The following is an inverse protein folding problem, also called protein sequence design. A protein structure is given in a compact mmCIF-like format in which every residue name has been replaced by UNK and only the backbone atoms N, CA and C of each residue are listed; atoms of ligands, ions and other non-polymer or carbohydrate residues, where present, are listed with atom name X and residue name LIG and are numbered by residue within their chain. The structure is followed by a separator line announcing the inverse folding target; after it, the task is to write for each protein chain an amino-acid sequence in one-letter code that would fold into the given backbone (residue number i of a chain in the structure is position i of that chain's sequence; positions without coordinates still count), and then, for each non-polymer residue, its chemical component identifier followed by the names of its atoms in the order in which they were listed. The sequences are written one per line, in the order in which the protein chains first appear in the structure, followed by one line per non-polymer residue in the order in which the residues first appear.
data_IF_653311041552
#
_entry.id   IF_653311041552
#
_cell.length_a   1.000
_cell.length_b   1.000
_cell.length_c   1.000
_cell.angle_alpha   90.00
_cell.angle_beta   90.00
_cell.angle_gamma   90.00
#
_symmetry.space_group_name_H-M   'P 1'
#
loop_
_entity.id
_entity.type
_entity.pdbx_description
1 polymer ?
#
# COMPACT_ATOMS: atom_id res chain seq x y z
N UNK A 1 14.96 38.29 73.86
CA UNK A 1 14.69 36.72 73.15
C UNK A 1 13.77 36.47 72.07
N UNK A 2 14.39 35.78 70.96
CA UNK A 2 13.64 36.04 70.00
C UNK A 2 12.82 35.44 69.74
N UNK A 3 11.71 35.33 69.43
CA UNK A 3 10.55 34.21 68.87
C UNK A 3 10.69 34.15 67.28
N UNK A 4 11.10 32.33 67.21
CA UNK A 4 11.23 31.85 65.63
C UNK A 4 10.10 31.36 64.95
N UNK A 5 9.78 32.27 63.90
CA UNK A 5 8.14 31.64 63.12
C UNK A 5 8.79 30.62 62.39
N UNK A 6 8.31 29.19 62.07
CA UNK A 6 8.32 28.26 61.66
C UNK A 6 7.33 28.36 60.01
N UNK A 7 7.94 28.65 59.00
CA UNK A 7 6.98 29.08 58.11
C UNK A 7 7.71 27.29 57.28
N UNK A 8 6.13 26.42 57.71
CA UNK A 8 5.73 25.38 56.89
C UNK A 8 5.86 25.55 55.16
N UNK A 9 6.96 25.21 54.79
CA UNK A 9 6.93 25.12 52.69
C UNK A 9 6.00 23.83 52.55
N UNK A 10 4.98 23.91 52.30
CA UNK A 10 4.28 22.94 50.99
C UNK A 10 4.91 23.18 49.84
N UNK A 11 5.45 22.35 49.51
CA UNK A 11 5.78 21.63 48.05
C UNK A 11 5.55 21.20 47.30
N UNK A 12 4.75 21.97 46.62
CA UNK A 12 3.52 20.98 45.41
C UNK A 12 4.13 20.41 44.44
N UNK A 13 4.29 19.44 44.57
CA UNK A 13 4.81 18.78 43.52
C UNK A 13 4.26 18.82 42.58
N UNK A 14 3.90 19.88 41.75
CA UNK A 14 3.29 19.44 39.75
C UNK A 14 3.68 18.17 39.29
N UNK A 15 3.34 16.96 39.40
CA UNK A 15 3.28 16.16 37.98
C UNK A 15 3.12 16.76 37.17
N UNK A 16 3.74 17.06 35.74
CA UNK A 16 3.11 17.26 34.64
C UNK A 16 2.40 15.70 34.11
N UNK A 17 0.79 16.37 34.50
CA UNK A 17 -0.22 14.94 33.85
C UNK A 17 0.21 15.31 32.15
N UNK A 18 1.05 14.15 32.31
CA UNK A 18 1.22 13.74 30.71
C UNK A 18 -0.23 13.42 30.07
N UNK A 19 -0.65 14.63 29.45
CA UNK A 19 -1.78 14.68 28.92
C UNK A 19 -1.33 13.37 27.58
N UNK A 20 -2.30 12.61 28.07
CA UNK A 20 -2.74 11.33 27.44
C UNK A 20 -3.68 12.08 25.67
N UNK A 21 -2.81 12.00 24.71
CA UNK A 21 -3.07 12.40 23.53
C UNK A 21 -3.99 11.64 23.25
N UNK A 22 -5.67 11.63 23.80
CA UNK A 22 -6.52 10.62 22.94
C UNK A 22 -6.10 10.88 21.50
N UNK A 23 -6.06 9.92 20.82
CA UNK A 23 -5.43 9.53 19.33
C UNK A 23 -6.86 9.50 18.73
N UNK A 24 -7.14 11.10 18.15
CA UNK A 24 -8.64 11.12 17.97
C UNK A 24 -9.48 10.14 17.14
N UNK A 25 -8.34 9.49 16.27
CA UNK A 25 -8.31 8.62 14.84
C UNK A 25 -8.63 7.05 15.68
N UNK A 26 -8.45 6.91 17.14
CA UNK A 26 -9.06 5.93 18.21
C UNK A 26 -10.15 5.90 18.08
N UNK A 27 -11.50 6.56 18.11
CA UNK A 27 -12.52 7.42 18.18
C UNK A 27 -13.63 7.13 17.31
N UNK A 28 -12.79 7.64 15.93
CA UNK A 28 -13.59 7.42 14.74
C UNK A 28 -13.91 5.36 14.29
N UNK A 29 -12.74 5.03 14.98
CA UNK A 29 -12.38 3.51 14.54
C UNK A 29 -12.91 2.04 15.83
N UNK A 30 -13.38 2.74 17.09
CA UNK A 30 -13.89 2.42 18.37
C UNK A 30 -14.47 1.44 18.06
N UNK A 31 -16.01 1.32 17.23
CA UNK A 31 -16.86 0.39 16.66
C UNK A 31 -16.68 -0.49 15.86
N UNK A 32 -16.03 -0.49 15.04
CA UNK A 32 -14.96 -1.54 14.52
C UNK A 32 -14.50 -2.46 15.12
N UNK A 33 -15.17 -3.58 15.31
CA UNK A 33 -14.22 -4.63 16.36
C UNK A 33 -12.84 -5.56 15.50
N UNK A 34 -13.30 -5.76 14.52
CA UNK A 34 -12.15 -6.01 13.42
C UNK A 34 -11.10 -5.45 13.25
N UNK A 35 -11.22 -3.74 13.11
CA UNK A 35 -10.33 -3.04 12.98
C UNK A 35 -9.24 -2.90 14.41
N UNK A 36 -10.49 -2.78 15.30
CA UNK A 36 -9.72 -2.73 16.63
C UNK A 36 -8.24 -3.93 16.86
N UNK A 37 -8.73 -5.19 16.91
CA UNK A 37 -7.89 -6.07 16.67
C UNK A 37 -7.08 -6.17 15.82
N UNK A 38 -7.04 -6.00 14.46
CA UNK A 38 -5.76 -5.26 13.77
C UNK A 38 -5.16 -4.37 14.32
N UNK A 39 -5.58 -3.37 14.95
CA UNK A 39 -4.64 -2.27 15.52
C UNK A 39 -3.55 -2.86 16.64
N UNK A 40 -4.79 -4.13 17.72
CA UNK A 40 -3.64 -4.27 18.71
C UNK A 40 -2.81 -5.70 18.14
N UNK A 41 -2.38 -5.93 16.87
CA UNK A 41 -1.21 -6.59 16.49
C UNK A 41 -0.31 -5.57 15.55
N UNK A 42 -0.62 -4.68 15.83
CA UNK A 42 0.56 -3.48 15.05
C UNK A 42 1.70 -3.49 15.88
N UNK A 43 3.30 -3.74 15.50
CA UNK A 43 4.52 -4.08 15.80
C UNK A 43 4.76 -2.69 16.44
N UNK A 44 5.28 -2.76 18.21
CA UNK A 44 5.54 -1.67 18.72
C UNK A 44 6.10 -0.57 18.03
N UNK A 45 7.15 -0.75 17.33
CA UNK A 45 7.95 0.36 16.54
C UNK A 45 6.88 1.30 15.45
N UNK A 46 5.85 0.55 15.67
CA UNK A 46 4.73 1.28 14.16
C UNK A 46 3.41 2.39 14.83
N UNK A 47 3.80 2.98 14.00
CA UNK A 47 2.04 3.82 15.09
C UNK A 47 1.20 4.07 13.82
N UNK A 48 -0.34 4.34 14.18
CA UNK A 48 -1.38 4.50 12.92
C UNK A 48 -1.76 5.80 12.95
N UNK A 49 -2.35 6.42 11.82
CA UNK A 49 -2.75 7.55 12.15
C UNK A 49 -3.81 7.86 10.90
N UNK A 50 -4.80 8.86 10.54
CA UNK A 50 -5.39 8.93 9.48
C UNK A 50 -5.04 10.18 9.04
N UNK A 51 -5.35 10.35 7.32
CA UNK A 51 -5.33 12.02 6.81
C UNK A 51 -5.96 11.95 5.82
N UNK A 52 -7.09 12.72 6.38
CA UNK A 52 -8.54 12.67 5.47
C UNK A 52 -8.74 11.04 5.02
N UNK A 53 -9.43 10.75 3.91
CA UNK A 53 -10.12 8.74 3.77
C UNK A 53 -8.77 8.30 3.64
N UNK A 54 -7.51 8.64 4.50
CA UNK A 54 -6.60 7.30 4.14
C UNK A 54 -6.27 7.18 5.65
N UNK A 55 -6.02 5.96 6.03
CA UNK A 55 -5.56 5.37 7.43
C UNK A 55 -3.78 5.18 6.66
N UNK A 56 -3.18 5.79 7.84
CA UNK A 56 -1.34 5.42 7.42
C UNK A 56 -0.62 4.42 8.84
N UNK A 57 -0.25 3.37 8.35
CA UNK A 57 0.69 3.23 9.32
C UNK A 57 2.45 2.94 8.47
N UNK A 58 2.99 3.59 9.61
CA UNK A 58 4.48 4.43 9.79
C UNK A 58 5.38 3.66 10.75
N UNK A 59 6.42 3.00 9.97
CA UNK A 59 7.17 2.68 11.04
C UNK A 59 8.33 3.91 11.62
N UNK A 60 8.30 3.92 13.34
CA UNK A 60 9.30 5.19 13.83
C UNK A 60 10.04 4.98 13.19
N UNK A 61 11.11 4.04 13.05
CA UNK A 61 12.49 3.54 12.56
C UNK A 61 12.41 3.99 10.84
N UNK A 62 13.69 4.59 10.30
CA UNK A 62 14.10 4.52 9.34
C UNK A 62 14.60 3.02 8.65
N UNK A 63 14.24 3.01 7.68
CA UNK A 63 15.29 1.64 6.51
C UNK A 63 15.95 2.26 5.35
N UNK A 64 16.80 1.49 5.16
CA UNK A 64 17.08 1.64 3.87
C UNK A 64 16.27 0.84 2.49
N UNK A 65 16.10 1.32 1.28
CA UNK A 65 15.73 0.69 0.42
C UNK A 65 16.40 1.09 -1.22
N UNK A 66 16.67 -0.14 -1.84
CA UNK A 66 17.91 -0.28 -2.60
C UNK A 66 16.59 -0.60 -3.59
N UNK A 67 16.40 0.06 -4.61
CA UNK A 67 15.46 -0.03 -6.14
C UNK A 67 16.66 -1.11 -7.03
N UNK A 68 16.22 -2.13 -7.02
CA UNK A 68 16.96 -3.08 -8.08
C UNK A 68 15.78 -4.48 -8.47
N UNK A 69 15.55 -4.10 -9.82
CA UNK A 69 14.88 -4.97 -10.65
C UNK A 69 15.35 -6.32 -10.18
N UNK A 70 14.76 -7.60 -9.47
CA UNK A 70 14.83 -8.39 -8.97
C UNK A 70 14.57 -9.67 -10.25
N UNK A 71 13.58 -9.34 -10.86
CA UNK A 71 13.15 -10.21 -12.20
C UNK A 71 13.81 -10.90 -12.99
N UNK A 72 14.66 -11.73 -12.76
CA UNK A 72 15.36 -12.37 -13.81
C UNK A 72 16.86 -12.22 -13.71
N UNK A 73 17.52 -11.28 -12.20
CA UNK A 73 18.51 -10.76 -11.81
C UNK A 73 19.29 -11.82 -11.73
N UNK A 74 20.79 -11.92 -12.07
CA UNK A 74 21.55 -13.14 -12.10
C UNK A 74 21.75 -13.26 -10.32
N UNK A 75 21.74 -14.38 -9.56
CA UNK A 75 21.84 -14.40 -8.63
C UNK A 75 23.62 -13.93 -8.26
N UNK A 76 23.36 -12.83 -7.31
CA UNK A 76 24.87 -12.40 -6.68
C UNK A 76 25.52 -13.51 -6.01
N UNK A 77 26.79 -13.77 -5.84
CA UNK A 77 27.53 -14.20 -5.16
C UNK A 77 27.63 -13.18 -4.65
N UNK A 78 26.69 -12.57 -3.31
CA UNK A 78 27.18 -11.66 -1.99
C UNK A 78 26.68 -12.57 -0.87
N UNK A 79 27.32 -12.41 0.15
CA UNK A 79 27.00 -12.53 1.41
C UNK A 79 25.81 -12.04 2.07
N UNK A 80 25.04 -12.29 3.02
CA UNK A 80 24.04 -11.51 3.64
C UNK A 80 24.64 -9.84 4.30
N UNK A 81 25.84 -10.11 4.46
CA UNK A 81 26.37 -8.53 5.33
C UNK A 81 27.13 -7.79 3.77
N UNK A 82 27.53 -8.61 2.95
CA UNK A 82 27.69 -7.52 1.52
C UNK A 82 26.49 -6.87 0.92
N UNK A 83 25.46 -7.57 0.94
CA UNK A 83 24.52 -7.65 0.61
C UNK A 83 23.73 -5.98 1.42
N UNK A 84 23.57 -6.41 2.60
CA UNK A 84 23.09 -5.18 3.60
C UNK A 84 24.21 -3.96 3.75
N UNK A 85 25.44 -4.06 3.15
CA UNK A 85 26.36 -2.86 3.23
C UNK A 85 25.64 -2.00 2.55
N UNK A 86 25.91 -2.94 0.93
CA UNK A 86 25.14 -2.11 -0.22
C UNK A 86 24.25 -1.44 -0.40
N UNK A 87 22.94 -2.07 0.42
CA UNK A 87 22.10 -1.73 0.35
C UNK A 87 21.73 -0.06 1.26
N UNK A 88 22.62 -0.39 2.56
CA UNK A 88 22.69 1.12 3.18
C UNK A 88 23.63 2.28 2.78
N UNK A 89 24.76 1.80 2.03
CA UNK A 89 25.63 2.75 0.83
C UNK A 89 24.83 3.09 -0.19
N UNK A 90 23.91 2.21 -0.69
CA UNK A 90 23.22 2.80 -2.35
C UNK A 90 21.91 3.18 -2.61
N UNK A 91 21.23 2.71 -1.32
CA UNK A 91 19.79 2.63 -0.69
C UNK A 91 19.33 4.05 -0.10
N UNK A 92 18.25 4.70 -0.19
CA UNK A 92 17.57 5.52 -0.06
C UNK A 92 16.78 5.58 1.49
N UNK A 93 17.44 6.24 2.41
CA UNK A 93 17.04 6.09 3.57
C UNK A 93 15.33 7.21 4.20
N UNK A 94 14.21 6.04 4.24
CA UNK A 94 12.81 6.14 4.13
C UNK A 94 12.28 5.41 5.42
N UNK A 95 10.77 5.81 6.12
CA UNK A 95 10.38 5.40 6.73
C UNK A 95 9.70 4.26 5.68
N UNK A 96 9.33 2.94 6.07
CA UNK A 96 8.51 1.90 5.86
C UNK A 96 7.16 2.66 6.48
N UNK A 97 5.93 2.29 5.25
CA UNK A 97 4.82 2.83 5.32
C UNK A 97 3.29 1.72 4.72
N UNK A 98 2.70 2.00 5.24
CA UNK A 98 1.31 1.63 4.14
C UNK A 98 0.40 2.72 4.53
N UNK A 99 -0.16 2.70 3.51
CA UNK A 99 -1.20 3.97 2.88
C UNK A 99 -2.84 2.83 2.72
N UNK A 100 -3.27 3.02 3.13
CA UNK A 100 -4.60 2.42 2.90
C UNK A 100 -6.21 3.46 2.74
N UNK A 101 -6.45 3.60 2.07
CA UNK A 101 -7.71 4.31 1.64
C UNK A 101 -8.84 3.60 2.45
N UNK A 102 -9.61 4.33 2.69
CA UNK A 102 -10.74 3.80 3.29
C UNK A 102 -12.09 4.67 3.40
N UNK A 103 -13.68 3.92 3.22
CA UNK A 103 -14.94 4.12 3.01
C UNK A 103 -15.45 3.26 3.89
N UNK A 104 -16.68 3.74 3.70
CA UNK A 104 -17.86 3.18 4.29
C UNK A 104 -17.92 2.14 3.76
N UNK A 105 -18.09 0.66 4.30
CA UNK A 105 -18.07 -0.48 3.98
C UNK A 105 -19.05 -1.04 2.62
N UNK A 106 -18.45 -1.48 1.68
CA UNK A 106 -19.56 -1.88 0.47
C UNK A 106 -20.02 -3.41 0.86
N UNK A 107 -21.89 -2.62 0.40
CA UNK A 107 -22.65 -4.00 0.64
C UNK A 107 -22.09 -5.09 -0.48
N UNK A 108 -23.12 -5.76 -0.34
CA UNK A 108 -23.34 -7.09 -1.44
C UNK A 108 -23.45 -6.68 -2.26
N UNK A 109 -24.71 -5.49 -2.83
CA UNK A 109 -24.94 -5.46 -3.83
C UNK A 109 -23.80 -4.68 -4.94
N UNK A 110 -23.63 -3.30 -4.57
CA UNK A 110 -22.23 -2.49 -4.70
C UNK A 110 -21.07 -3.33 -5.19
N UNK A 111 -21.05 -4.36 -4.92
CA UNK A 111 -19.70 -5.48 -4.93
C UNK A 111 -19.97 -6.32 -6.43
N UNK A 112 -21.32 -6.85 -6.17
CA UNK A 112 -21.81 -7.68 -7.31
C UNK A 112 -21.98 -6.41 -8.50
N UNK A 113 -22.17 -5.07 -8.59
CA UNK A 113 -22.59 -4.21 -9.75
C UNK A 113 -21.04 -4.21 -9.86
N UNK A 114 -20.22 -3.67 -9.49
CA UNK A 114 -18.97 -3.37 -9.60
C UNK A 114 -18.03 -4.79 -10.53
N UNK A 115 -18.44 -6.05 -9.74
CA UNK A 115 -17.86 -7.28 -10.55
C UNK A 115 -18.85 -7.84 -11.75
N UNK A 116 -19.18 -7.41 -12.11
CA UNK A 116 -19.99 -7.55 -13.06
C UNK A 116 -19.80 -6.24 -14.15
N UNK A 117 -20.07 -5.29 -14.14
CA UNK A 117 -18.82 -4.57 -14.83
C UNK A 117 -17.95 -4.47 -15.28
N UNK A 118 -17.12 -4.75 -14.45
CA UNK A 118 -15.66 -4.85 -14.43
C UNK A 118 -15.25 -5.95 -15.54
N UNK A 119 -16.35 -6.93 -15.51
CA UNK A 119 -16.05 -8.12 -15.94
C UNK A 119 -16.50 -7.66 -17.51
N UNK A 120 -17.69 -7.44 -18.04
CA UNK A 120 -17.83 -6.48 -19.34
C UNK A 120 -16.47 -5.85 -19.75
N UNK A 121 -16.35 -5.16 -18.88
CA UNK A 121 -14.71 -4.21 -19.62
C UNK A 121 -14.05 -4.60 -19.79
N UNK A 122 -14.02 -5.77 -18.85
CA UNK A 122 -12.42 -7.06 -19.29
C UNK A 122 -13.17 -7.61 -20.59
N UNK A 123 -14.10 -8.25 -21.13
CA UNK A 123 -14.12 -8.66 -22.21
C UNK A 123 -14.79 -7.85 -23.16
N UNK A 124 -14.83 -6.16 -22.93
CA UNK A 124 -14.45 -5.49 -24.43
C UNK A 124 -13.26 -4.99 -24.29
N UNK A 125 -11.89 -5.46 -23.65
CA UNK A 125 -10.68 -5.06 -23.66
C UNK A 125 -9.95 -6.25 -24.43
N UNK A 126 -10.36 -7.82 -23.93
CA UNK A 126 -10.22 -8.76 -24.55
C UNK A 126 -10.36 -9.08 -26.31
N UNK A 127 -11.35 -8.08 -26.58
CA UNK A 127 -11.95 -7.96 -27.60
C UNK A 127 -11.37 -7.34 -28.73
N UNK A 128 -10.80 -5.96 -27.99
CA UNK A 128 -10.24 -4.61 -29.22
C UNK A 128 -9.42 -5.16 -29.90
N UNK A 129 -8.47 -5.96 -30.03
CA UNK A 129 -7.42 -5.89 -30.87
C UNK A 129 -8.27 -6.65 -31.93
N UNK A 130 -9.00 -7.42 -31.63
CA UNK A 130 -10.06 -7.63 -33.06
C UNK A 130 -10.48 -6.48 -33.83
N UNK A 131 -11.45 -5.88 -32.87
CA UNK A 131 -12.13 -4.51 -33.72
C UNK A 131 -11.07 -3.73 -34.27
N UNK A 132 -9.84 -3.56 -33.88
CA UNK A 132 -8.92 -2.59 -34.42
C UNK A 132 -8.30 -3.67 -35.79
N UNK A 133 -8.64 -4.84 -35.67
CA UNK A 133 -7.40 -5.89 -36.73
C UNK A 133 -5.84 -5.77 -36.45
N UNK A 134 -5.43 -5.60 -35.48
CA UNK A 134 -4.02 -5.61 -35.37
C UNK A 134 -3.18 -6.97 -34.43
N UNK A 135 -4.26 -8.30 -34.20
CA UNK A 135 -4.18 -9.13 -33.73
C UNK A 135 -2.53 -9.82 -34.55
N UNK A 136 -2.57 -9.68 -35.95
CA UNK A 136 -1.29 -10.33 -37.10
C UNK A 136 -0.07 -9.01 -36.34
N UNK A 137 -0.58 -8.29 -35.55
CA UNK A 137 1.14 -6.94 -35.07
C UNK A 137 1.36 -7.26 -34.20
N UNK A 138 1.00 -8.22 -33.65
CA UNK A 138 1.27 -8.87 -32.35
C UNK A 138 2.76 -8.75 -31.92
N UNK A 139 3.71 -8.62 -30.53
CA UNK A 139 5.08 -9.21 -31.05
C UNK A 139 5.07 -9.76 -29.44
N UNK A 140 5.38 -11.09 -29.72
CA UNK A 140 5.82 -12.03 -28.43
C UNK A 140 6.70 -11.78 -27.62
N UNK A 141 7.96 -11.31 -28.17
CA UNK A 141 9.06 -10.66 -27.44
C UNK A 141 8.82 -9.83 -26.17
N UNK A 142 8.49 -8.79 -27.16
CA UNK A 142 7.88 -7.38 -26.00
C UNK A 142 6.64 -7.48 -25.42
N UNK A 143 5.81 -8.56 -25.59
CA UNK A 143 4.46 -9.04 -24.99
C UNK A 143 4.92 -9.99 -23.46
N UNK A 144 3.73 -9.27 -22.09
CA UNK A 144 3.69 -9.91 -21.33
C UNK A 144 2.56 -10.38 -21.07
N UNK A 145 2.67 -11.25 -19.97
CA UNK A 145 1.08 -11.99 -19.22
C UNK A 145 0.16 -10.71 -19.53
N UNK A 146 0.58 -10.00 -18.80
CA UNK A 146 -0.66 -8.66 -18.47
C UNK A 146 -0.46 -7.19 -19.20
N UNK A 147 0.29 -7.78 -20.53
CA UNK A 147 0.25 -6.51 -21.67
C UNK A 147 0.73 -6.86 -22.82
N UNK A 148 -0.12 -7.02 -23.71
CA UNK A 148 0.53 -7.26 -25.08
C UNK A 148 0.72 -5.96 -26.18
N UNK A 149 1.95 -6.33 -26.54
CA UNK A 149 2.48 -5.08 -27.32
C UNK A 149 2.00 -5.35 -29.07
N UNK A 150 1.78 -4.42 -29.76
CA UNK A 150 1.50 -4.22 -31.22
C UNK A 150 2.85 -3.23 -32.22
N UNK A 151 3.17 -3.95 -32.95
CA UNK A 151 4.52 -3.32 -33.55
C UNK A 151 3.39 -2.81 -35.18
N UNK A 152 3.26 -1.29 -35.83
CA UNK A 152 2.80 -1.32 -36.66
C UNK A 152 3.92 -0.67 -37.77
N UNK A 153 4.65 -1.31 -39.10
CA UNK A 153 5.38 -0.76 -39.58
C UNK A 153 5.09 0.16 -41.07
N UNK A 154 3.45 0.13 -41.03
CA UNK A 154 3.24 1.09 -42.24
C UNK A 154 2.60 2.50 -41.52
N UNK A 155 2.54 3.20 -42.04
CA UNK A 155 1.07 4.33 -41.44
C UNK A 155 -0.12 4.30 -40.70
N UNK A 156 -0.72 3.43 -41.81
CA UNK A 156 -1.96 2.92 -41.57
C UNK A 156 -2.32 2.32 -40.10
N UNK A 157 -1.20 0.98 -40.16
CA UNK A 157 -1.05 0.19 -39.05
C UNK A 157 -0.76 0.92 -37.43
N UNK A 158 0.15 1.70 -37.72
CA UNK A 158 -0.18 2.85 -36.54
C UNK A 158 -1.18 3.50 -35.97
N UNK A 159 -1.88 4.13 -37.06
CA UNK A 159 -2.96 4.60 -36.66
C UNK A 159 -3.92 3.75 -35.95
N UNK A 160 -4.31 2.44 -36.36
CA UNK A 160 -5.00 1.60 -35.57
C UNK A 160 -4.54 0.76 -34.95
N UNK A 161 -3.01 0.93 -34.16
CA UNK A 161 -2.36 1.17 -32.84
C UNK A 161 -3.06 2.42 -31.78
N UNK A 162 -2.47 3.35 -32.21
CA UNK A 162 -3.32 4.33 -31.58
C UNK A 162 -4.69 4.71 -31.15
N UNK A 163 -5.47 4.30 -32.21
CA UNK A 163 -6.72 4.08 -31.46
C UNK A 163 -6.88 3.10 -30.91
N UNK A 164 -6.45 1.69 -31.21
CA UNK A 164 -6.99 0.94 -30.01
C UNK A 164 -6.22 1.04 -28.82
N UNK A 165 -5.05 2.00 -28.59
CA UNK A 165 -4.63 2.20 -27.12
C UNK A 165 -5.33 3.42 -26.80
N UNK A 166 -5.70 4.16 -27.29
CA UNK A 166 -6.64 5.37 -26.78
C UNK A 166 -7.64 4.45 -26.06
N UNK A 167 -8.94 4.01 -27.39
CA UNK A 167 -10.05 3.56 -26.49
C UNK A 167 -9.46 2.30 -25.04
N UNK A 168 -8.10 1.09 -25.58
CA UNK A 168 -7.99 0.82 -24.29
C UNK A 168 -7.58 1.76 -23.10
N UNK A 169 -7.53 2.85 -23.29
CA UNK A 169 -6.66 3.78 -21.99
C UNK A 169 -8.12 3.94 -21.13
N UNK A 170 -9.20 4.41 -22.29
CA UNK A 170 -10.33 5.22 -22.05
C UNK A 170 -11.83 3.83 -21.31
N UNK A 171 -11.03 2.62 -21.42
CA UNK A 171 -12.06 1.20 -21.41
C UNK A 171 -11.41 1.26 -19.57
N UNK A 172 -10.30 0.91 -19.46
CA UNK A 172 -9.40 0.80 -18.28
C UNK A 172 -9.43 2.07 -16.63
N UNK A 173 -10.11 3.36 -18.02
CA UNK A 173 -10.43 4.54 -16.85
C UNK A 173 -11.60 4.05 -16.03
N UNK A 174 -12.77 3.15 -16.57
CA UNK A 174 -13.52 2.69 -16.27
C UNK A 174 -13.89 1.80 -15.21
N UNK A 175 -12.79 1.07 -15.22
CA UNK A 175 -12.55 -0.09 -14.35
C UNK A 175 -12.60 0.44 -12.72
N UNK A 176 -13.30 -0.12 -12.19
CA UNK A 176 -13.44 0.48 -10.69
C UNK A 176 -12.84 -0.41 -9.61
N UNK A 177 -11.85 -0.50 -8.90
CA UNK A 177 -11.43 -1.15 -7.71
C UNK A 177 -11.85 -1.69 -7.08
N UNK A 178 -11.29 -2.93 -6.44
CA UNK A 178 -12.28 -3.39 -5.44
C UNK A 178 -11.86 -3.33 -4.06
N UNK A 179 -11.99 -3.13 -3.28
CA UNK A 179 -11.53 -3.11 -2.06
C UNK A 179 -10.65 -4.37 -1.54
N UNK A 180 -9.39 -3.90 -1.27
CA UNK A 180 -8.51 -5.21 -0.62
C UNK A 180 -8.75 -5.94 0.64
N UNK A 181 -9.46 -5.15 1.54
CA UNK A 181 -9.95 -5.86 3.14
C UNK A 181 -11.54 -5.44 3.09
N UNK A 182 -12.25 -6.34 3.44
CA UNK A 182 -13.61 -5.51 4.08
C UNK A 182 -13.68 -5.77 5.83
N UNK A 183 -13.49 -4.87 6.84
CA UNK A 183 -13.78 -5.11 7.81
C UNK A 183 -15.29 -4.60 8.32
N UNK A 184 -15.57 -4.78 9.80
CA UNK A 184 -17.14 -4.78 9.98
C UNK A 184 -17.69 -3.47 9.21
N UNK A 185 -17.30 -2.71 9.35
CA UNK A 185 -17.80 -0.93 8.85
C UNK A 185 -16.89 0.23 7.46
N UNK A 186 -15.84 -0.75 7.11
CA UNK A 186 -15.14 -0.53 6.30
C UNK A 186 -14.75 -0.93 5.02
N UNK A 187 -14.51 -0.78 4.09
CA UNK A 187 -13.94 -0.94 3.01
C UNK A 187 -12.08 -0.02 2.77
N UNK A 188 -11.27 -0.96 2.55
CA UNK A 188 -9.70 -0.70 2.57
C UNK A 188 -8.96 -0.67 1.35
N UNK A 189 -8.68 0.32 0.44
CA UNK A 189 -7.69 -0.42 -0.75
C UNK A 189 -6.21 0.46 -0.27
N UNK A 190 -5.54 -0.43 -0.89
CA UNK A 190 -4.17 -0.36 -0.78
C UNK A 190 -3.67 0.87 -1.93
N UNK A 191 -3.06 1.61 -1.25
CA UNK A 191 -2.57 2.89 -2.09
C UNK A 191 -1.36 3.09 -2.63
N UNK A 192 -0.17 2.50 -1.62
CA UNK A 192 0.96 2.55 -1.47
C UNK A 192 1.61 1.71 -0.20
N UNK A 193 2.47 0.85 -0.59
CA UNK A 193 3.39 0.32 0.02
C UNK A 193 4.63 0.84 -0.10
N UNK A 194 5.17 0.87 1.20
CA UNK A 194 6.62 1.93 0.90
C UNK A 194 7.60 1.01 2.25
N UNK A 195 8.92 0.77 1.74
CA UNK A 195 10.17 0.13 2.73
C UNK A 195 9.73 -1.49 3.00
N UNK A 196 9.48 -2.13 1.92
CA UNK A 196 8.92 -3.21 2.10
C UNK A 196 10.15 -3.57 0.80
N UNK A 197 10.44 -5.22 1.23
CA UNK A 197 11.24 -6.24 -0.55
C UNK A 197 10.21 -6.68 -0.97
N UNK A 198 10.55 -6.26 -2.49
CA UNK A 198 9.49 -6.72 -3.34
C UNK A 198 10.22 -7.24 -4.62
N UNK A 199 9.84 -7.05 -5.90
CA UNK A 199 10.60 -7.40 -7.39
C UNK A 199 11.03 -6.97 -7.33
N UNK A 200 11.43 -5.43 -6.96
CA UNK A 200 12.15 -4.52 -7.60
C UNK A 200 13.04 -3.50 -6.56
N UNK A 201 12.56 -4.23 -5.25
CA UNK A 201 13.01 -3.29 -4.07
C UNK A 201 13.69 -4.46 -2.80
N UNK A 202 15.17 -3.67 -2.31
CA UNK A 202 15.54 -4.50 -1.18
C UNK A 202 15.32 -3.59 0.15
N UNK A 203 14.87 -4.04 0.87
CA UNK A 203 14.71 -3.26 2.03
C UNK A 203 15.42 -3.93 3.17
N UNK A 204 16.10 -3.00 4.14
CA UNK A 204 17.26 -3.27 4.84
C UNK A 204 16.89 -1.95 6.30
N UNK A 205 16.44 -2.49 7.39
CA UNK A 205 17.15 -4.03 8.32
C UNK A 205 15.95 -4.87 7.83
N UNK A 206 15.93 -6.07 7.54
CA UNK A 206 14.53 -7.14 6.92
C UNK A 206 13.54 -7.08 7.41
N UNK A 207 13.53 -6.92 8.78
CA UNK A 207 12.59 -6.48 9.88
C UNK A 207 11.51 -5.74 9.21
N UNK A 208 12.31 -4.35 8.85
CA UNK A 208 10.89 -3.50 8.31
C UNK A 208 9.89 -4.00 7.25
N UNK A 209 10.64 -4.55 6.01
CA UNK A 209 9.83 -5.44 5.14
C UNK A 209 8.81 -6.55 6.18
N UNK A 210 9.67 -7.37 7.12
CA UNK A 210 8.40 -8.02 8.23
C UNK A 210 7.38 -7.55 8.65
N UNK A 211 7.75 -6.64 9.39
CA UNK A 211 6.38 -5.96 10.07
C UNK A 211 5.17 -5.46 9.26
N UNK A 212 5.92 -4.51 8.23
CA UNK A 212 4.83 -4.31 6.92
C UNK A 212 4.41 -5.79 6.81
N UNK A 213 4.79 -6.60 6.40
CA UNK A 213 3.89 -7.93 5.69
C UNK A 213 3.34 -8.15 6.75
N UNK A 214 3.76 -8.62 8.08
CA UNK A 214 3.05 -8.73 9.33
C UNK A 214 1.84 -8.18 9.45
N UNK A 215 1.70 -6.74 9.17
CA UNK A 215 0.24 -5.66 9.40
C UNK A 215 -0.52 -6.21 8.40
N UNK A 216 -0.38 -6.49 7.16
CA UNK A 216 -0.56 -6.63 5.91
C UNK A 216 -1.61 -8.15 5.85
N UNK A 217 -0.75 -9.09 6.54
CA UNK A 217 -1.27 -10.29 7.16
C UNK A 217 -2.06 -10.50 7.89
N UNK A 218 -2.32 -9.61 8.74
CA UNK A 218 -3.40 -9.55 10.03
C UNK A 218 -4.55 -8.84 9.26
N UNK A 219 -4.27 -7.78 8.51
CA UNK A 219 -5.54 -7.45 7.56
C UNK A 219 -6.30 -8.83 6.73
N UNK A 220 -5.75 -9.10 6.27
CA UNK A 220 -5.87 -10.34 5.80
C UNK A 220 -6.26 -11.39 6.09
N UNK A 221 -6.08 -11.88 7.81
CA UNK A 221 -6.58 -13.14 7.96
C UNK A 221 -8.19 -12.08 8.86
N UNK A 222 -7.99 -11.26 9.49
CA UNK A 222 -9.25 -11.23 10.21
C UNK A 222 -10.09 -10.29 9.34
N UNK A 223 -10.25 -9.95 8.06
CA UNK A 223 -11.03 -9.54 7.12
C UNK A 223 -11.66 -9.93 6.06
N UNK A 224 -12.75 -9.93 6.08
CA UNK A 224 -13.08 -10.70 4.41
C UNK A 224 -12.84 -9.85 3.12
N UNK A 225 -12.66 -10.83 2.62
CA UNK A 225 -12.29 -10.59 0.86
C UNK A 225 -14.08 -10.02 0.52
#
# INVERSE_FOLDING_TARGET
MKKFFIINSILFLIFPAFGQNVNIDSIVFSHDTILNKIISFIPHNWIYYTKGNDMIFERGDSSYVLHENRVNAPKKNETKTQQNERIVKNGTKIKSKIVLKFEEKWDYNKMIVIKNNNAYLYKNLQSLPDKYNINNLYDSTLSTKSNAVYIGKTKSEKNKIDKYLKEKDEILSKVTAKPNYNTQKYSFFIKELIGCNDDNNFAYPENASAELYQILSVFFELSSK
#
